data_IF_707872807570
#
_entry.id   IF_707872807570
#
_cell.length_a   1.000
_cell.length_b   1.000
_cell.length_c   1.000
_cell.angle_alpha   90.00
_cell.angle_beta   90.00
_cell.angle_gamma   90.00
#
_symmetry.space_group_name_H-M   'P 1'
#
loop_
_entity.id
_entity.type
_entity.pdbx_description
1 polymer ?
#
# COMPACT_ATOMS: atom_id res chain seq x y z
N UNK A 1 18.03 -26.15 18.19
CA UNK A 1 18.06 -25.07 18.34
C UNK A 1 17.66 -24.04 19.82
N UNK A 2 18.68 -23.05 20.23
CA UNK A 2 18.95 -22.57 21.62
C UNK A 2 17.86 -21.03 21.25
N UNK A 3 17.19 -20.82 22.25
CA UNK A 3 15.91 -19.99 22.48
C UNK A 3 16.52 -18.63 21.67
N UNK A 4 17.92 -17.83 21.74
CA UNK A 4 17.98 -16.73 21.26
C UNK A 4 18.55 -17.07 19.81
N UNK A 5 19.13 -17.94 19.17
CA UNK A 5 19.07 -18.42 17.88
C UNK A 5 17.71 -18.71 17.16
N UNK A 6 16.37 -19.10 17.53
CA UNK A 6 15.04 -19.12 17.13
C UNK A 6 14.72 -17.93 16.87
N UNK A 7 15.38 -16.57 17.30
CA UNK A 7 14.71 -15.24 17.15
C UNK A 7 14.56 -14.73 15.03
N UNK A 8 16.63 -15.66 14.97
CA UNK A 8 16.09 -15.25 13.57
C UNK A 8 17.51 -16.39 13.05
N UNK A 9 17.35 -17.32 11.65
CA UNK A 9 18.55 -17.99 11.20
C UNK A 9 18.08 -18.32 10.04
N UNK A 10 19.18 -18.62 8.99
CA UNK A 10 19.32 -18.56 7.80
C UNK A 10 18.90 -20.09 7.41
N UNK A 11 17.78 -20.46 6.12
CA UNK A 11 17.39 -21.39 5.44
C UNK A 11 18.62 -22.16 4.92
N UNK A 12 19.01 -23.42 5.21
CA UNK A 12 19.77 -24.55 4.74
C UNK A 12 19.00 -24.73 3.23
N UNK A 13 19.93 -25.09 2.57
CA UNK A 13 19.48 -25.04 0.83
C UNK A 13 18.29 -26.10 0.49
N UNK A 14 18.00 -27.40 1.27
CA UNK A 14 16.04 -28.03 1.36
C UNK A 14 15.12 -26.89 1.44
N UNK A 15 15.16 -26.44 3.15
CA UNK A 15 14.71 -25.61 2.59
C UNK A 15 14.45 -24.45 2.39
N UNK A 16 15.44 -23.38 1.75
CA UNK A 16 15.53 -22.22 0.46
C UNK A 16 14.97 -23.16 -0.57
N UNK A 17 15.16 -24.41 -1.11
CA UNK A 17 14.13 -24.81 -2.32
C UNK A 17 13.23 -25.08 -2.41
N UNK A 18 12.83 -25.55 -1.19
CA UNK A 18 11.20 -25.42 -0.77
C UNK A 18 10.44 -24.11 -0.65
N UNK A 19 11.08 -22.92 0.03
CA UNK A 19 10.23 -21.44 -0.09
C UNK A 19 10.77 -20.94 -1.61
N UNK A 20 11.25 -21.26 -1.94
CA UNK A 20 11.37 -20.74 -3.78
C UNK A 20 10.50 -21.20 -4.54
N UNK A 21 10.22 -22.93 -4.48
CA UNK A 21 9.35 -23.25 -4.89
C UNK A 21 7.84 -23.19 -4.22
N UNK A 22 7.28 -23.05 -3.53
CA UNK A 22 5.83 -22.00 -3.05
C UNK A 22 6.04 -20.98 -3.44
N UNK A 23 7.25 -20.31 -3.39
CA UNK A 23 6.62 -18.61 -4.16
C UNK A 23 6.60 -18.55 -5.27
N UNK A 24 6.88 -19.45 -6.17
CA UNK A 24 6.89 -19.37 -7.56
C UNK A 24 8.48 -18.65 -8.06
N UNK A 25 9.06 -18.30 -7.01
CA UNK A 25 10.30 -17.38 -7.11
C UNK A 25 11.59 -18.45 -8.13
N UNK A 26 12.47 -18.06 -8.77
CA UNK A 26 13.50 -18.81 -9.35
C UNK A 26 14.85 -18.07 -8.89
N UNK A 27 15.79 -18.95 -8.18
CA UNK A 27 17.21 -18.60 -8.30
C UNK A 27 17.92 -17.81 -9.24
N UNK A 28 17.40 -17.97 -10.69
CA UNK A 28 17.87 -16.65 -11.46
C UNK A 28 16.64 -15.44 -11.64
N UNK A 29 15.93 -15.31 -10.52
CA UNK A 29 15.17 -13.68 -10.56
C UNK A 29 15.61 -13.18 -9.68
N UNK A 30 15.92 -11.56 -9.55
CA UNK A 30 15.91 -10.78 -9.12
C UNK A 30 14.79 -9.93 -7.75
N UNK A 31 15.45 -9.93 -6.66
CA UNK A 31 14.58 -9.16 -5.63
C UNK A 31 14.78 -7.52 -5.93
N UNK A 32 13.62 -6.97 -6.45
CA UNK A 32 13.34 -5.48 -6.60
C UNK A 32 12.60 -4.56 -5.60
N UNK A 33 13.30 -3.74 -5.16
CA UNK A 33 13.34 -3.16 -3.46
C UNK A 33 12.88 -1.46 -4.61
N UNK A 34 11.87 -0.88 -4.27
CA UNK A 34 11.43 0.26 -4.96
C UNK A 34 10.44 1.80 -3.74
N UNK A 35 11.45 2.64 -3.71
CA UNK A 35 11.21 3.42 -2.78
C UNK A 35 10.75 4.04 -3.85
N UNK A 36 9.20 4.54 -3.82
CA UNK A 36 8.54 5.05 -4.66
C UNK A 36 8.10 6.26 -4.94
N UNK A 37 8.87 7.24 -3.29
CA UNK A 37 8.85 8.26 -2.79
C UNK A 37 9.93 9.55 -3.91
N UNK A 38 11.09 8.85 -2.92
CA UNK A 38 12.43 9.14 -3.52
C UNK A 38 13.05 8.58 -4.85
N UNK A 39 11.88 7.78 -5.86
CA UNK A 39 12.41 6.93 -6.86
C UNK A 39 13.80 6.55 -7.04
N UNK A 40 13.69 5.62 -5.91
CA UNK A 40 14.92 4.74 -5.86
C UNK A 40 14.79 3.46 -5.95
N UNK A 41 15.74 2.70 -6.84
CA UNK A 41 15.82 1.23 -6.90
C UNK A 41 17.02 0.59 -6.27
N UNK A 42 16.82 -0.76 -5.86
CA UNK A 42 17.62 -1.49 -5.27
C UNK A 42 17.09 -2.76 -5.89
N UNK A 43 18.44 -3.18 -6.69
CA UNK A 43 17.81 -4.51 -7.12
C UNK A 43 19.25 -6.21 -6.47
N UNK A 44 19.03 -7.51 -6.38
CA UNK A 44 19.48 -7.96 -6.18
C UNK A 44 19.28 -9.61 -6.30
N UNK A 45 20.72 -10.37 -6.69
CA UNK A 45 20.49 -11.24 -7.63
C UNK A 45 19.80 -12.48 -6.29
N UNK A 46 18.34 -13.27 -6.69
CA UNK A 46 18.00 -13.60 -5.55
C UNK A 46 19.16 -14.81 -5.02
N UNK A 47 19.75 -15.80 -6.01
CA UNK A 47 21.12 -16.75 -5.65
C UNK A 47 22.05 -16.39 -4.79
N UNK A 48 22.33 -14.83 -4.84
CA UNK A 48 23.39 -14.13 -3.85
C UNK A 48 22.73 -13.70 -2.57
N UNK A 49 21.48 -13.72 -1.67
CA UNK A 49 20.39 -13.73 -1.08
C UNK A 49 20.35 -14.66 -0.09
N UNK A 50 20.68 -14.50 1.29
CA UNK A 50 20.40 -15.04 2.27
C UNK A 50 18.82 -15.24 2.27
N UNK A 51 18.36 -16.19 2.20
CA UNK A 51 17.19 -16.91 2.88
C UNK A 51 16.46 -17.61 4.02
N UNK A 52 16.21 -16.53 4.79
CA UNK A 52 16.10 -16.60 6.17
C UNK A 52 14.76 -16.61 7.05
N UNK A 53 14.90 -17.27 8.03
CA UNK A 53 13.17 -17.08 8.85
C UNK A 53 13.72 -16.35 10.03
N UNK A 54 12.62 -15.21 10.24
CA UNK A 54 12.86 -14.20 11.43
C UNK A 54 11.18 -14.00 12.32
N UNK A 55 11.80 -13.91 13.40
CA UNK A 55 10.12 -14.17 14.50
C UNK A 55 9.68 -12.73 14.39
N UNK A 56 8.44 -12.73 14.14
CA UNK A 56 6.94 -12.20 13.81
C UNK A 56 7.49 -10.78 15.39
N UNK A 57 6.33 -9.66 15.06
CA UNK A 57 7.13 -8.78 16.05
C UNK A 57 5.55 -8.85 16.97
N UNK A 58 5.09 -10.14 16.79
CA UNK A 58 3.98 -10.63 17.86
C UNK A 58 4.26 -11.48 18.78
N UNK A 59 5.13 -12.13 18.71
CA UNK A 59 5.53 -13.20 19.32
C UNK A 59 6.25 -12.56 20.81
N UNK A 60 5.96 -13.56 21.42
CA UNK A 60 6.83 -12.71 23.29
C UNK A 60 7.81 -14.11 23.21
N UNK A 61 8.36 -14.05 24.56
CA UNK A 61 9.64 -14.18 24.92
C UNK A 61 9.29 -16.12 25.36
N UNK A 62 7.96 -16.08 26.04
CA UNK A 62 7.06 -16.93 26.70
C UNK A 62 6.31 -18.27 25.47
N UNK A 63 6.29 -17.85 24.70
CA UNK A 63 6.01 -18.62 23.51
C UNK A 63 6.88 -19.52 22.69
N UNK A 64 8.05 -19.85 23.52
CA UNK A 64 8.85 -20.44 23.03
C UNK A 64 9.07 -22.25 24.08
N UNK A 65 8.67 -22.93 23.25
CA UNK A 65 9.14 -23.10 21.54
C UNK A 65 8.23 -22.88 20.32
N UNK A 66 8.74 -21.85 19.95
CA UNK A 66 7.86 -20.78 18.58
C UNK A 66 7.33 -22.09 17.80
N UNK A 67 5.78 -21.92 17.40
CA UNK A 67 5.27 -22.57 16.52
C UNK A 67 6.23 -21.97 15.08
N UNK A 68 5.78 -22.82 13.81
CA UNK A 68 6.68 -22.04 12.74
C UNK A 68 5.42 -21.37 11.75
N UNK A 69 3.88 -20.98 12.65
CA UNK A 69 3.60 -20.34 11.69
C UNK A 69 4.03 -18.66 12.24
N UNK A 70 4.44 -18.71 13.38
CA UNK A 70 5.07 -17.23 13.88
C UNK A 70 6.53 -16.53 13.06
N UNK A 71 7.13 -17.26 12.02
CA UNK A 71 8.25 -16.70 11.15
C UNK A 71 7.92 -16.48 10.11
N UNK A 72 7.94 -14.96 9.85
CA UNK A 72 8.18 -14.61 8.54
C UNK A 72 9.62 -15.31 7.66
N UNK A 73 9.25 -15.34 6.78
CA UNK A 73 10.07 -15.84 5.60
C UNK A 73 10.35 -15.56 4.40
N UNK A 74 11.72 -15.06 4.17
CA UNK A 74 12.35 -13.75 3.04
C UNK A 74 13.79 -13.89 2.92
N UNK A 75 14.00 -12.71 2.15
CA UNK A 75 15.23 -12.63 1.21
C UNK A 75 16.18 -11.43 2.31
N UNK A 76 17.34 -11.88 3.29
CA UNK A 76 17.95 -10.73 3.84
C UNK A 76 18.75 -10.02 3.21
N UNK A 77 18.36 -8.11 3.32
CA UNK A 77 19.21 -7.50 2.87
C UNK A 77 19.64 -6.02 3.22
N UNK A 78 20.75 -5.98 3.55
CA UNK A 78 21.74 -5.50 4.56
C UNK A 78 21.01 -3.84 4.11
N UNK A 79 21.15 -2.89 5.83
CA UNK A 79 20.59 -1.74 5.39
C UNK A 79 21.28 -0.73 4.76
N UNK A 80 22.97 -0.71 5.02
CA UNK A 80 23.84 -0.72 3.82
C UNK A 80 23.36 -0.17 2.36
N UNK A 81 22.56 -1.35 2.06
CA UNK A 81 22.67 -1.60 0.45
C UNK A 81 21.56 -0.83 -0.25
N UNK A 82 20.34 -0.11 1.08
CA UNK A 82 18.98 0.81 0.59
C UNK A 82 19.60 1.95 1.57
N UNK A 83 20.86 2.72 1.48
CA UNK A 83 21.27 3.69 1.87
C UNK A 83 20.34 4.59 1.26
N UNK A 84 19.72 5.60 1.89
CA UNK A 84 19.22 6.55 1.52
C UNK A 84 17.42 6.39 0.89
N UNK A 85 16.66 5.20 1.10
CA UNK A 85 15.26 4.80 1.10
C UNK A 85 14.98 6.03 2.25
N UNK A 86 13.54 5.99 2.25
CA UNK A 86 13.22 6.32 3.47
C UNK A 86 12.90 6.06 4.60
N UNK A 87 13.18 6.88 5.79
CA UNK A 87 12.54 6.03 7.14
C UNK A 87 12.01 5.33 7.07
N UNK A 88 12.09 3.79 7.78
CA UNK A 88 11.14 2.74 7.96
C UNK A 88 10.90 1.80 6.88
N UNK A 89 10.91 1.98 6.08
CA UNK A 89 10.81 1.81 4.50
C UNK A 89 9.83 1.56 4.50
N UNK A 90 8.71 3.16 5.03
CA UNK A 90 7.38 2.97 4.64
C UNK A 90 6.67 3.50 3.30
N UNK A 91 7.92 3.86 2.48
CA UNK A 91 6.96 4.35 0.94
C UNK A 91 8.02 3.05 -0.03
N UNK A 92 8.33 1.69 0.32
CA UNK A 92 8.56 0.84 -0.31
C UNK A 92 8.35 -0.06 -0.54
N UNK A 93 7.99 -0.73 -1.83
CA UNK A 93 7.28 -2.05 -2.49
C UNK A 93 8.73 -2.71 -2.95
N UNK A 94 8.46 -3.89 -2.84
CA UNK A 94 9.21 -5.36 -3.43
C UNK A 94 8.69 -5.78 -4.24
N UNK A 95 9.23 -6.46 -4.89
CA UNK A 95 8.84 -7.37 -5.98
C UNK A 95 10.43 -9.11 -6.46
N UNK A 96 9.48 -9.74 -6.28
CA UNK A 96 10.78 -10.61 -7.04
C UNK A 96 9.99 -11.39 -7.97
N UNK A 97 11.11 -11.43 -8.91
CA UNK A 97 11.03 -12.23 -10.53
C UNK A 97 12.13 -11.50 -11.57
N UNK A 98 11.60 -11.91 -12.35
CA UNK A 98 12.87 -12.26 -13.79
C UNK A 98 13.04 -10.32 -13.48
N UNK A 99 12.02 -9.37 -14.29
CA UNK A 99 12.67 -8.58 -14.69
C UNK A 99 11.44 -7.62 -13.65
N UNK A 100 12.06 -6.62 -13.55
CA UNK A 100 12.04 -4.76 -13.07
C UNK A 100 10.34 -4.23 -13.29
N UNK A 101 9.36 -4.38 -12.28
CA UNK A 101 8.16 -4.06 -12.93
C UNK A 101 7.87 -2.91 -12.46
N UNK A 102 8.45 -1.83 -11.70
CA UNK A 102 8.93 -0.06 -11.42
C UNK A 102 8.98 0.36 -12.75
N UNK A 103 7.96 1.80 -13.04
CA UNK A 103 9.08 2.54 -14.03
C UNK A 103 9.85 3.39 -13.91
N UNK A 104 10.58 3.64 -12.58
CA UNK A 104 11.42 4.30 -11.92
C UNK A 104 11.25 5.54 -12.67
N UNK A 105 9.60 6.65 -11.95
CA UNK A 105 9.30 7.40 -12.10
C UNK A 105 8.81 7.76 -10.48
N UNK A 106 9.09 8.68 -10.27
CA UNK A 106 8.76 9.38 -8.40
C UNK A 106 7.17 9.05 -8.16
N UNK A 107 6.48 9.05 -7.56
CA UNK A 107 5.15 9.02 -7.03
C UNK A 107 4.62 10.41 -6.80
N UNK A 108 3.92 10.91 -6.80
CA UNK A 108 3.52 12.11 -6.41
C UNK A 108 2.51 12.57 -5.07
N UNK A 109 2.88 12.71 -4.12
CA UNK A 109 2.11 13.12 -2.72
C UNK A 109 0.28 14.00 -3.50
N UNK A 110 -0.67 13.18 -3.04
CA UNK A 110 -2.01 14.19 -3.87
C UNK A 110 -1.63 15.21 -2.23
N UNK A 111 -1.80 16.91 -3.01
CA UNK A 111 -2.06 17.86 -1.88
C UNK A 111 -3.27 18.13 -2.15
N UNK A 112 -4.03 17.83 -1.15
CA UNK A 112 -5.56 18.53 -1.35
C UNK A 112 -5.83 20.17 -0.84
N UNK A 113 -6.59 20.02 -1.59
CA UNK A 113 -7.37 21.22 -1.59
C UNK A 113 -8.52 21.51 -1.35
N UNK A 114 -9.16 22.45 -0.21
CA UNK A 114 -10.14 21.98 -0.17
C UNK A 114 -11.31 23.59 -0.75
N UNK A 115 -12.26 22.33 -1.65
CA UNK A 115 -13.05 23.24 -2.03
C UNK A 115 -14.25 23.07 -1.72
N UNK A 116 -15.52 24.13 -2.23
CA UNK A 116 -17.15 24.44 -2.18
C UNK A 116 -17.64 22.74 -2.12
N UNK A 117 -18.30 22.65 -1.70
CA UNK A 117 -19.25 21.06 -2.07
C UNK A 117 -19.67 20.61 -3.03
N UNK A 118 -20.34 22.41 -3.71
CA UNK A 118 -20.89 22.09 -4.75
C UNK A 118 -20.19 21.96 -6.00
N UNK A 119 -18.99 22.38 -6.11
CA UNK A 119 -17.90 22.01 -6.79
C UNK A 119 -17.70 20.24 -6.92
N UNK A 120 -18.30 19.56 -6.13
CA UNK A 120 -17.74 18.32 -6.24
C UNK A 120 -18.27 17.40 -7.03
N UNK A 121 -18.36 16.24 -8.16
CA UNK A 121 -18.97 15.68 -8.89
C UNK A 121 -19.85 15.56 -8.70
N UNK A 122 -21.25 15.58 -8.98
CA UNK A 122 -22.82 14.99 -9.09
C UNK A 122 -22.26 13.80 -9.55
N UNK A 123 -22.10 12.42 -8.98
CA UNK A 123 -22.58 11.29 -9.44
C UNK A 123 -23.14 10.54 -8.22
N UNK A 124 -24.30 10.06 -8.40
CA UNK A 124 -25.27 8.72 -7.67
C UNK A 124 -24.21 8.04 -7.39
N UNK A 125 -23.76 7.59 -5.49
CA UNK A 125 -23.46 6.17 -5.29
C UNK A 125 -24.19 5.09 -5.77
N UNK A 126 -23.05 4.21 -5.33
CA UNK A 126 -23.85 2.66 -5.72
C UNK A 126 -24.31 2.27 -4.85
N UNK A 127 -25.58 1.54 -4.74
CA UNK A 127 -26.58 1.37 -4.06
C UNK A 127 -25.92 0.58 -2.26
N UNK A 128 -24.65 0.14 -2.25
CA UNK A 128 -24.06 -0.65 -1.39
C UNK A 128 -23.57 0.28 -0.54
N UNK A 129 -22.75 1.35 -1.14
CA UNK A 129 -21.75 2.46 -0.72
C UNK A 129 -23.05 3.53 0.19
N UNK A 130 -23.99 3.75 -0.71
CA UNK A 130 -25.77 4.23 -0.09
C UNK A 130 -25.68 3.68 1.44
N UNK A 131 -26.42 2.79 1.49
CA UNK A 131 -26.40 1.64 2.19
C UNK A 131 -25.19 2.10 3.32
N UNK A 132 -24.39 1.33 3.18
CA UNK A 132 -23.58 2.18 4.70
C UNK A 132 -23.51 3.06 5.16
N UNK A 133 -23.66 4.31 4.24
CA UNK A 133 -23.84 5.47 4.95
C UNK A 133 -25.16 6.37 5.22
N UNK A 134 -25.93 5.36 5.41
CA UNK A 134 -27.39 6.04 5.67
C UNK A 134 -27.86 6.78 6.70
N UNK A 135 -27.33 6.53 7.93
CA UNK A 135 -27.35 7.87 8.83
C UNK A 135 -25.49 8.82 8.83
N UNK A 136 -25.30 8.29 7.94
CA UNK A 136 -23.93 9.58 7.80
C UNK A 136 -23.71 11.15 6.85
N UNK A 137 -23.12 11.65 7.46
CA UNK A 137 -23.98 13.52 6.57
C UNK A 137 -22.46 14.04 5.77
N UNK A 138 -22.85 14.14 4.67
CA UNK A 138 -21.60 15.05 3.70
C UNK A 138 -20.66 16.01 4.52
N UNK A 139 -19.22 16.01 4.37
CA UNK A 139 -18.29 16.79 5.16
C UNK A 139 -17.93 18.15 3.97
N UNK A 140 -16.45 17.62 4.06
CA UNK A 140 -15.63 18.87 3.73
C UNK A 140 -15.23 17.61 2.27
N UNK A 141 -14.57 18.55 1.06
CA UNK A 141 -14.86 18.40 -0.56
C UNK A 141 -13.42 18.85 -0.94
N UNK A 142 -12.69 18.08 -1.19
CA UNK A 142 -11.01 18.24 -1.85
C UNK A 142 -11.10 17.89 -3.44
N UNK A 143 -9.91 18.70 -4.11
CA UNK A 143 -9.42 18.67 -5.08
C UNK A 143 -8.27 18.14 -4.98
N UNK A 144 -7.29 17.93 -5.68
CA UNK A 144 -5.95 17.76 -6.25
C UNK A 144 -6.03 17.82 -7.99
N UNK A 145 -5.09 18.74 -8.43
CA UNK A 145 -5.36 18.31 -9.87
C UNK A 145 -4.17 17.94 -10.31
N UNK A 146 -3.85 17.20 -11.74
CA UNK A 146 -2.46 16.89 -12.43
C UNK A 146 -2.73 17.32 -13.75
N UNK A 147 -2.08 17.28 -14.68
CA UNK A 147 -2.48 17.81 -16.18
C UNK A 147 -3.11 16.64 -16.64
N UNK A 148 -3.37 15.32 -16.12
CA UNK A 148 -4.17 14.52 -17.11
C UNK A 148 -5.42 13.81 -15.88
N UNK A 149 -5.58 13.95 -14.70
CA UNK A 149 -6.66 13.69 -13.95
C UNK A 149 -6.75 14.73 -13.22
N UNK A 150 -7.86 14.90 -12.52
CA UNK A 150 -8.51 15.33 -11.34
C UNK A 150 -8.89 14.81 -10.68
N UNK A 151 -8.70 14.67 -8.99
CA UNK A 151 -9.30 13.99 -8.07
C UNK A 151 -9.82 14.71 -7.08
N UNK A 152 -11.01 14.44 -6.99
CA UNK A 152 -11.84 14.58 -5.86
C UNK A 152 -12.45 13.90 -5.12
N UNK A 153 -12.70 14.19 -3.65
CA UNK A 153 -12.54 13.69 -2.23
C UNK A 153 -13.58 14.04 -1.56
N UNK A 154 -15.03 13.52 -0.66
CA UNK A 154 -15.78 14.00 0.14
C UNK A 154 -15.31 13.22 1.51
N UNK A 155 -15.35 14.18 2.37
CA UNK A 155 -15.60 13.07 3.65
C UNK A 155 -17.00 12.95 4.32
N UNK A 156 -17.49 12.10 4.74
CA UNK A 156 -18.42 11.67 5.26
C UNK A 156 -18.35 11.15 7.07
N UNK A 157 -19.07 11.79 7.61
CA UNK A 157 -19.36 11.93 8.85
C UNK A 157 -20.16 11.28 9.99
N UNK A 158 -19.98 10.72 11.08
CA UNK A 158 -20.95 10.24 12.02
C UNK A 158 -21.93 11.29 12.48
N UNK A 159 -22.52 10.64 13.27
CA UNK A 159 -23.11 11.70 14.41
C UNK A 159 -22.46 12.60 15.31
N UNK A 160 -21.20 11.64 15.75
CA UNK A 160 -20.01 12.35 16.39
C UNK A 160 -19.10 13.65 15.65
N UNK A 161 -19.57 13.68 14.31
CA UNK A 161 -18.61 14.84 13.52
C UNK A 161 -17.27 14.30 13.26
N UNK A 162 -16.90 12.34 14.00
CA UNK A 162 -15.73 11.94 13.22
C UNK A 162 -15.48 10.87 11.90
N UNK A 163 -14.75 11.23 11.25
CA UNK A 163 -14.92 10.92 9.42
C UNK A 163 -15.37 9.24 9.04
N UNK A 164 -16.13 8.85 8.84
CA UNK A 164 -16.58 7.70 8.94
C UNK A 164 -16.26 6.83 7.88
N UNK A 165 -16.19 7.89 6.32
CA UNK A 165 -15.73 7.13 5.19
C UNK A 165 -14.98 8.62 4.75
N UNK A 166 -14.38 8.28 2.99
CA UNK A 166 -14.25 9.09 2.41
C UNK A 166 -14.56 8.74 0.74
N UNK A 167 -15.22 9.41 0.19
CA UNK A 167 -15.37 8.90 -1.24
C UNK A 167 -14.25 9.89 -2.17
N UNK A 168 -13.76 8.87 -2.93
CA UNK A 168 -13.01 9.66 -4.05
C UNK A 168 -13.34 8.72 -5.25
N UNK A 169 -12.88 9.97 -6.03
CA UNK A 169 -13.58 10.05 -7.27
C UNK A 169 -12.55 10.87 -8.44
N UNK A 170 -11.94 9.77 -9.14
CA UNK A 170 -11.16 10.23 -10.09
C UNK A 170 -11.35 10.53 -11.26
N UNK A 171 -11.24 11.54 -12.12
CA UNK A 171 -12.08 11.86 -13.46
C UNK A 171 -10.36 12.66 -14.32
N UNK A 172 -10.71 12.25 -15.97
CA UNK A 172 -10.13 12.76 -16.52
C UNK A 172 -10.31 14.26 -16.78
N UNK A 173 -9.08 15.15 -17.05
CA UNK A 173 -9.21 16.39 -16.86
C UNK A 173 -9.67 17.38 -18.66
N UNK A 174 -9.64 16.22 -19.34
CA UNK A 174 -10.09 17.00 -20.45
C UNK A 174 -11.50 16.50 -20.73
N UNK A 175 -11.51 15.26 -20.85
CA UNK A 175 -12.97 14.47 -21.04
C UNK A 175 -14.16 14.89 -19.71
N UNK A 176 -13.54 14.92 -18.35
CA UNK A 176 -14.24 14.93 -17.36
C UNK A 176 -14.97 13.39 -17.05
N UNK A 177 -14.62 12.60 -17.98
CA UNK A 177 -15.02 11.06 -17.13
C UNK A 177 -14.75 10.94 -16.06
N UNK A 178 -15.63 10.32 -15.25
CA UNK A 178 -15.68 9.68 -14.01
C UNK A 178 -14.70 8.44 -14.48
N UNK A 179 -13.44 8.17 -14.29
CA UNK A 179 -12.65 7.21 -14.28
C UNK A 179 -12.50 5.75 -13.00
N UNK A 180 -12.18 6.53 -11.64
CA UNK A 180 -12.36 5.62 -10.74
C UNK A 180 -13.51 6.07 -9.37
N UNK A 181 -14.13 5.39 -9.06
CA UNK A 181 -14.90 5.96 -7.53
C UNK A 181 -14.78 4.75 -6.36
N UNK A 182 -14.06 4.84 -5.34
CA UNK A 182 -13.79 4.31 -4.41
C UNK A 182 -14.48 5.18 -2.71
N UNK A 183 -15.11 4.18 -2.01
CA UNK A 183 -15.77 4.38 -0.90
C UNK A 183 -14.50 3.59 0.02
N UNK A 184 -13.78 4.14 0.64
CA UNK A 184 -13.16 4.30 2.19
C UNK A 184 -13.63 4.47 3.17
N UNK A 185 -14.34 3.47 4.19
CA UNK A 185 -14.51 3.39 5.49
C UNK A 185 -14.59 2.61 6.45
N UNK A 186 -15.06 3.51 7.66
CA UNK A 186 -13.99 2.37 8.32
C UNK A 186 -15.16 1.14 8.80
N UNK A 187 -14.57 0.01 9.53
CA UNK A 187 -14.63 -1.04 9.80
C UNK A 187 -13.67 -1.64 11.07
N UNK A 188 -13.93 -3.00 11.28
CA UNK A 188 -13.70 -3.46 12.44
C UNK A 188 -12.12 -3.54 12.56
N UNK A 189 -11.55 -2.95 11.18
CA UNK A 189 -9.84 -3.50 11.17
C UNK A 189 -9.61 -2.05 10.13
N UNK A 190 -10.40 -1.53 9.49
CA UNK A 190 -10.05 -0.57 8.54
C UNK A 190 -10.57 0.94 9.12
N UNK A 191 -9.89 1.99 8.93
CA UNK A 191 -10.23 3.18 8.76
C UNK A 191 -9.80 4.29 8.27
N UNK A 192 -10.28 5.35 7.48
CA UNK A 192 -9.86 6.56 6.36
C UNK A 192 -8.68 7.02 7.02
N UNK A 193 -7.28 7.02 5.92
CA UNK A 193 -6.46 7.55 6.63
C UNK A 193 -6.08 9.24 6.82
N UNK A 194 -5.28 9.83 7.26
CA UNK A 194 -5.49 10.84 7.36
C UNK A 194 -5.24 11.74 6.17
N UNK A 195 -5.75 13.08 5.87
CA UNK A 195 -5.21 13.59 4.53
C UNK A 195 -3.76 13.94 4.76
N UNK A 196 -2.73 14.10 3.55
CA UNK A 196 -1.56 14.42 3.51
C UNK A 196 -1.64 15.60 3.75
N UNK A 197 -1.13 16.07 5.21
CA UNK A 197 -0.59 17.63 5.71
C UNK A 197 -1.61 17.90 6.33
N UNK A 198 -2.43 16.93 6.52
CA UNK A 198 -3.37 17.20 7.92
C UNK A 198 -2.58 17.29 9.32
N UNK A 199 -1.77 16.36 9.44
CA UNK A 199 -0.92 15.84 10.87
C UNK A 199 -0.05 17.17 10.85
N UNK A 200 0.65 17.60 10.05
CA UNK A 200 1.95 18.39 10.34
C UNK A 200 3.02 17.97 9.92
N UNK A 201 3.35 16.78 9.50
CA UNK A 201 4.23 15.87 9.21
C UNK A 201 4.52 15.76 7.98
N UNK A 202 5.70 15.96 7.13
CA UNK A 202 6.10 15.08 5.74
C UNK A 202 6.13 13.72 5.55
N UNK A 203 5.26 13.17 6.49
CA UNK A 203 4.69 12.03 5.93
C UNK A 203 3.29 11.88 5.18
N UNK A 204 3.90 11.43 3.70
CA UNK A 204 2.51 11.54 2.89
C UNK A 204 2.05 10.17 2.83
N UNK A 205 0.84 9.84 3.00
CA UNK A 205 0.02 8.46 2.57
C UNK A 205 -0.35 8.32 1.22
N UNK A 206 -1.25 9.66 1.07
CA UNK A 206 -2.35 9.25 -0.39
C UNK A 206 -0.90 9.69 -1.13
N UNK A 207 -0.91 8.44 -2.26
CA UNK A 207 0.30 8.50 -3.89
C UNK A 207 -0.78 8.45 -4.79
N UNK A 208 -0.08 9.33 -6.11
CA UNK A 208 -0.65 8.91 -7.31
C UNK A 208 0.94 9.01 -8.47
N UNK A 209 0.58 8.19 -9.79
CA UNK A 209 1.70 8.61 -10.76
C UNK A 209 1.72 7.35 -11.22
N UNK A 210 2.88 7.10 -11.89
CA UNK A 210 3.05 6.10 -13.02
C UNK A 210 4.35 5.02 -12.38
N UNK A 211 3.43 3.69 -11.55
CA UNK A 211 4.20 3.18 -10.28
C UNK A 211 4.89 1.74 -11.44
N UNK A 212 3.79 1.23 -12.45
CA UNK A 212 4.47 0.02 -13.12
C UNK A 212 4.86 0.49 -14.45
N UNK A 213 5.32 -0.37 -14.82
CA UNK A 213 5.69 -0.80 -16.77
C UNK A 213 4.33 -1.06 -17.37
N UNK A 214 4.31 -0.80 -18.15
CA UNK A 214 3.25 -1.32 -19.00
C UNK A 214 1.92 -1.32 -18.69
N UNK A 215 1.25 -0.68 -16.78
CA UNK A 215 -0.20 -0.88 -16.42
C UNK A 215 -0.55 0.97 -16.57
N UNK A 216 -1.53 1.06 -15.98
CA UNK A 216 -2.04 2.73 -16.01
C UNK A 216 -1.61 3.35 -14.77
N UNK A 217 -0.99 4.43 -14.71
CA UNK A 217 -1.27 5.47 -13.42
C UNK A 217 -1.86 5.01 -12.07
N UNK A 218 -1.58 4.71 -11.18
CA UNK A 218 -2.01 4.31 -10.05
C UNK A 218 -2.58 5.40 -8.86
N UNK A 219 -3.63 4.71 -8.06
CA UNK A 219 -3.58 6.05 -6.94
C UNK A 219 -4.70 4.82 -5.54
N UNK A 220 -3.46 5.27 -4.71
CA UNK A 220 -3.57 5.03 -3.04
C UNK A 220 -3.56 5.10 -1.66
N UNK A 221 -3.15 4.63 -0.73
CA UNK A 221 -2.82 5.29 0.57
C UNK A 221 -4.19 5.85 1.47
N UNK A 222 -5.63 6.02 0.96
CA UNK A 222 -6.76 6.25 1.28
C UNK A 222 -7.19 5.48 2.96
N UNK A 223 -6.49 4.46 3.18
CA UNK A 223 -7.43 3.34 4.47
C UNK A 223 -6.13 2.46 5.03
N UNK A 224 -5.68 2.86 6.33
CA UNK A 224 -5.30 2.24 7.10
C UNK A 224 -5.73 0.76 7.48
N UNK A 225 -5.44 -0.31 7.35
CA UNK A 225 -5.57 -1.84 7.62
C UNK A 225 -4.84 -2.49 9.11
N UNK A 226 -5.80 -2.68 10.12
CA UNK A 226 -5.44 -3.35 10.96
C UNK A 226 -5.68 -4.75 10.66
N UNK A 227 -6.88 -5.44 9.97
CA UNK A 227 -7.02 -5.98 9.46
C UNK A 227 -7.57 -6.59 7.88
N UNK A 228 -5.89 -6.76 7.01
CA UNK A 228 -6.25 -6.95 5.74
C UNK A 228 -4.71 -6.47 5.06
N UNK A 229 -4.59 -6.15 3.82
CA UNK A 229 -3.07 -5.62 3.25
C UNK A 229 -3.73 -4.26 2.41
N UNK A 230 -3.23 -3.16 2.01
CA UNK A 230 -3.15 -2.31 1.40
C UNK A 230 -3.45 -2.71 0.05
N UNK A 231 -4.22 -1.90 -1.05
CA UNK A 231 -4.45 -1.93 -2.38
C UNK A 231 -3.76 -0.88 -3.20
N UNK A 232 -3.61 -1.04 -4.28
CA UNK A 232 -2.95 -0.14 -5.46
C UNK A 232 -4.00 -0.13 -6.91
N UNK A 233 -4.71 0.84 -6.48
CA UNK A 233 -5.77 1.25 -7.18
C UNK A 233 -5.10 1.26 -8.67
N UNK A 234 -5.36 0.92 -10.18
CA UNK A 234 -5.15 1.50 -11.62
C UNK A 234 -6.36 2.36 -11.68
N UNK A 235 -5.96 3.82 -12.28
CA UNK A 235 -6.52 4.70 -12.63
C UNK A 235 -6.97 3.91 -14.34
N UNK A 236 -7.81 3.67 -14.50
CA UNK A 236 -8.51 2.76 -15.50
C UNK A 236 -9.88 2.73 -15.51
N UNK A 237 -10.67 2.27 -16.34
CA UNK A 237 -12.16 1.72 -16.36
C UNK A 237 -12.15 0.20 -15.87
N UNK A 238 -11.55 -0.53 -15.63
CA UNK A 238 -11.22 -1.79 -14.88
C UNK A 238 -11.64 -1.92 -13.55
N UNK A 239 -11.41 -0.18 -12.72
CA UNK A 239 -11.31 -0.29 -11.48
C UNK A 239 -10.31 -1.25 -10.60
N UNK A 240 -9.53 -2.18 -11.49
CA UNK A 240 -8.47 -3.24 -10.83
C UNK A 240 -7.65 -2.40 -9.36
N UNK A 241 -7.75 -3.69 -8.35
CA UNK A 241 -6.73 -3.16 -7.62
C UNK A 241 -5.68 -4.32 -7.64
N UNK A 242 -4.50 -3.87 -7.30
CA UNK A 242 -3.25 -4.79 -6.89
C UNK A 242 -2.78 -4.57 -5.82
N UNK A 243 -3.82 -5.91 -5.04
CA UNK A 243 -3.42 -5.94 -3.41
C UNK A 243 -1.32 -6.31 -3.07
N UNK A 244 -1.57 -5.72 -2.06
CA UNK A 244 0.49 -5.63 -1.51
C UNK A 244 0.20 -7.33 -0.42
N UNK A 245 1.14 -7.77 -0.72
CA UNK A 245 1.51 -9.39 -0.52
C UNK A 245 1.91 -8.12 0.80
N UNK A 246 0.98 -8.43 2.03
CA UNK A 246 1.78 -7.81 3.53
C UNK A 246 1.71 -9.27 4.41
N UNK A 247 2.22 -8.94 5.45
CA UNK A 247 1.52 -10.24 6.82
C UNK A 247 0.47 -9.55 7.54
N UNK A 248 -0.48 -10.28 7.12
CA UNK A 248 -1.44 -10.54 7.89
C UNK A 248 -2.11 -11.54 9.21
N UNK A 249 -1.42 -11.84 10.40
CA UNK A 249 -1.70 -12.68 11.04
C UNK A 249 -2.67 -12.48 11.86
N UNK A 250 -3.18 -11.21 11.86
CA UNK A 250 -4.46 -11.16 12.51
C UNK A 250 -5.93 -12.04 13.00
#
# INVERSE_FOLDING_TARGET
>A
MEKKAAKYFTLEKKYRNHFLSKTNISENDSLFVYDYAKNKLASFAIKNLKAAAWLNGYSSEEDWPYPKYYYMIGFEISKQSLKGFSDYYSDVIVYAGKENPFANEPLKPIVWKKIPGKDYPSKPMKKEDRALLKSIVAGNTYLYNTATYQYFLQDYLDSDKIIYARRLLVTNSKTKEIIIEKLYSQSEGTSPAPLNGENGDHSFDQYTGKLFKNKPPVVFGFQYESFGCPAISLIDKSNEDIYIQCDNRH
#
